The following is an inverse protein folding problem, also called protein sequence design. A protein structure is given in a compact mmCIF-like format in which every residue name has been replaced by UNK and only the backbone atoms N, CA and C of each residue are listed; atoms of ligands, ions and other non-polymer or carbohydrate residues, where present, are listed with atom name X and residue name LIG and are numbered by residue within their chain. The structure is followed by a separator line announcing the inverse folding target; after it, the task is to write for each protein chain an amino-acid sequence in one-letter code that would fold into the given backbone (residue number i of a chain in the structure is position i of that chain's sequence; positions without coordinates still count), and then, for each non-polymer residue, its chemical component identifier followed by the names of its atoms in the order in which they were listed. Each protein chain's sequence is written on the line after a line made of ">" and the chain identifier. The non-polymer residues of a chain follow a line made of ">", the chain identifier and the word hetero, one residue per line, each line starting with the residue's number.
data_IF_246420790474
#
_entry.id   IF_246420790474
#
_cell.length_a   1.000
_cell.length_b   1.000
_cell.length_c   1.000
_cell.angle_alpha   90.00
_cell.angle_beta   90.00
_cell.angle_gamma   90.00
#
_symmetry.space_group_name_H-M   'P 1'
#
loop_
_entity.id
_entity.type
_entity.pdbx_description
1 polymer ?
#
# COMPACT_ATOMS: atom_id res chain seq x y z
N UNK A 1 0.76 12.03 -18.19
CA UNK A 1 0.11 11.37 -17.11
C UNK A 1 0.53 11.94 -16.18
N UNK A 2 0.16 12.29 -15.60
CA UNK A 2 0.55 12.95 -14.12
C UNK A 2 0.39 11.96 -13.47
N UNK A 3 1.53 11.61 -12.31
CA UNK A 3 1.57 10.06 -11.42
C UNK A 3 0.67 11.47 -10.20
N UNK A 4 -0.91 11.42 -10.46
CA UNK A 4 -1.71 11.86 -9.44
C UNK A 4 -1.21 11.17 -7.64
N UNK A 5 -0.92 9.78 -7.45
CA UNK A 5 -0.27 9.60 -6.60
C UNK A 5 0.75 9.89 -6.03
N UNK A 6 2.27 10.28 -6.92
CA UNK A 6 2.91 10.83 -5.95
C UNK A 6 3.22 12.19 -6.26
N UNK A 7 1.85 12.97 -6.65
CA UNK A 7 1.41 14.54 -5.80
C UNK A 7 0.73 14.33 -4.67
N UNK A 8 -0.33 13.47 -4.57
CA UNK A 8 -0.64 12.68 -2.99
C UNK A 8 0.17 12.74 -1.75
N UNK A 9 0.79 11.41 -2.48
CA UNK A 9 2.09 11.83 -1.22
C UNK A 9 3.87 11.82 -2.35
N UNK A 10 4.40 12.40 -1.89
CA UNK A 10 5.70 12.73 -2.98
C UNK A 10 7.26 12.03 -2.36
N UNK A 11 6.59 11.60 -0.58
CA UNK A 11 7.68 10.61 -0.31
C UNK A 11 7.39 9.45 -0.29
N UNK A 12 6.13 8.73 -1.20
CA UNK A 12 6.24 7.78 -1.32
C UNK A 12 7.42 6.44 -1.57
N UNK A 13 7.76 5.81 -1.21
CA UNK A 13 8.53 4.49 -2.59
C UNK A 13 7.90 3.89 -2.92
N UNK A 14 7.82 3.52 -4.51
CA UNK A 14 6.97 2.24 -5.20
C UNK A 14 8.25 1.52 -5.72
N UNK A 15 8.12 0.41 -5.67
CA UNK A 15 9.05 -0.30 -6.00
C UNK A 15 8.16 -2.04 -6.15
N UNK A 16 8.30 -1.74 -7.82
CA UNK A 16 7.65 -2.99 -8.50
C UNK A 16 8.55 -4.29 -8.70
N UNK A 17 8.84 -5.55 -8.64
CA UNK A 17 9.28 -6.69 -9.26
C UNK A 17 8.64 -7.30 -10.05
N UNK A 18 8.97 -8.62 -10.70
CA UNK A 18 8.03 -9.46 -11.70
C UNK A 18 7.40 -10.02 -10.91
N UNK A 19 6.01 -10.04 -10.62
CA UNK A 19 5.23 -10.94 -10.11
C UNK A 19 5.02 -10.96 -8.54
N UNK A 20 5.21 -9.76 -7.81
CA UNK A 20 5.15 -9.45 -6.29
C UNK A 20 5.32 -7.28 -6.13
N UNK A 21 4.34 -7.33 -5.25
CA UNK A 21 4.29 -5.86 -4.97
C UNK A 21 4.96 -5.93 -3.41
N UNK A 22 5.66 -4.73 -3.06
CA UNK A 22 6.02 -4.64 -1.75
C UNK A 22 5.42 -3.32 -1.06
N UNK A 23 5.15 -3.17 -0.09
CA UNK A 23 4.42 -2.02 0.12
C UNK A 23 4.97 -2.04 1.06
N UNK A 24 5.81 -0.58 1.84
CA UNK A 24 5.91 0.04 2.88
C UNK A 24 5.28 1.17 3.59
N UNK A 25 4.24 0.80 4.65
CA UNK A 25 3.40 2.00 5.30
C UNK A 25 3.96 2.49 6.48
N UNK A 26 3.27 3.51 7.09
CA UNK A 26 4.08 4.80 7.75
C UNK A 26 4.26 3.84 9.54
N UNK A 27 3.49 3.12 9.40
CA UNK A 27 4.30 2.05 10.97
C UNK A 27 5.12 1.20 10.42
N UNK A 28 5.70 1.63 9.74
CA UNK A 28 7.10 0.32 9.14
C UNK A 28 6.84 -0.53 9.09
N UNK A 29 5.59 -1.28 9.05
CA UNK A 29 5.49 -2.74 8.17
C UNK A 29 5.23 -2.87 7.26
N UNK A 30 5.85 -4.15 6.67
CA UNK A 30 5.65 -4.40 5.16
C UNK A 30 4.76 -5.25 4.55
N UNK A 31 3.64 -5.02 3.82
CA UNK A 31 3.27 -5.21 3.20
C UNK A 31 3.50 -6.58 1.96
N UNK A 32 3.48 -7.29 2.25
CA UNK A 32 4.09 -8.50 0.81
C UNK A 32 3.33 -9.23 0.23
N UNK A 33 2.57 -8.42 -0.94
CA UNK A 33 1.66 -9.13 -2.10
C UNK A 33 2.46 -10.15 -3.27
N UNK A 34 2.06 -11.85 -3.23
CA UNK A 34 2.32 -12.33 -4.12
C UNK A 34 1.80 -11.94 -5.40
N UNK A 35 1.62 -11.43 -6.35
CA UNK A 35 0.77 -11.05 -7.49
C UNK A 35 0.48 -12.16 -8.61
N UNK A 36 1.06 -13.04 -8.64
CA UNK A 36 1.29 -13.84 -9.81
C UNK A 36 0.04 -14.54 -10.20
N UNK A 37 -1.10 -14.54 -9.40
CA UNK A 37 -2.43 -14.84 -9.64
C UNK A 37 -3.45 -14.14 -9.08
N UNK A 38 -3.40 -12.59 -8.85
CA UNK A 38 -4.35 -11.70 -8.27
C UNK A 38 -4.28 -10.89 -9.15
N UNK A 39 -5.68 -10.39 -9.09
CA UNK A 39 -6.09 -8.98 -10.38
C UNK A 39 -5.25 -7.47 -9.63
N UNK A 40 -5.39 -6.93 -10.15
CA UNK A 40 -5.21 -5.64 -9.77
C UNK A 40 -6.34 -4.97 -8.49
N UNK A 41 -7.33 -5.29 -8.90
CA UNK A 41 -8.44 -4.71 -7.42
C UNK A 41 -7.74 -5.59 -6.58
N UNK A 42 -7.81 -7.07 -6.54
CA UNK A 42 -7.41 -7.65 -5.40
C UNK A 42 -6.54 -7.25 -4.38
N UNK A 43 -5.10 -6.88 -5.42
CA UNK A 43 -3.89 -6.37 -4.82
C UNK A 43 -4.61 -5.10 -4.02
N UNK A 44 -5.39 -3.90 -4.73
CA UNK A 44 -5.77 -3.09 -3.86
C UNK A 44 -6.73 -2.79 -2.79
N UNK A 45 -7.53 -4.28 -2.63
CA UNK A 45 -8.83 -5.12 -1.53
C UNK A 45 -7.56 -5.23 -0.22
N UNK A 46 -6.39 -5.87 -0.42
CA UNK A 46 -5.30 -6.06 0.77
C UNK A 46 -5.15 -4.80 0.96
N UNK A 47 -4.31 -3.52 0.30
CA UNK A 47 -3.74 -2.63 0.82
C UNK A 47 -4.69 -1.81 1.49
N UNK A 48 -5.96 -1.08 0.86
CA UNK A 48 -6.97 -0.66 1.38
C UNK A 48 -7.55 -1.18 2.70
N UNK A 49 -7.52 -2.64 3.37
CA UNK A 49 -8.12 -3.62 4.46
C UNK A 49 -6.79 -2.76 5.33
N UNK A 50 -5.22 -2.79 4.88
CA UNK A 50 -4.33 -2.83 5.91
C UNK A 50 -4.19 -1.22 5.82
N UNK A 51 -4.29 -0.33 5.15
CA UNK A 51 -4.21 1.38 5.75
C UNK A 51 -5.68 1.78 6.71
N UNK A 52 -6.90 1.03 6.15
CA UNK A 52 -7.65 0.95 6.99
C UNK A 52 -7.72 1.15 8.55
N UNK A 53 -7.08 -0.52 8.98
CA UNK A 53 -6.71 -0.52 10.24
C UNK A 53 -5.60 0.18 10.79
N UNK A 54 -4.63 0.78 10.11
CA UNK A 54 -3.48 2.05 10.23
C UNK A 54 -4.62 3.20 11.14
N UNK A 55 -5.72 3.62 10.17
CA UNK A 55 -6.39 4.32 10.58
C UNK A 55 -7.38 4.49 11.50
N UNK A 56 -7.45 3.06 12.04
CA UNK A 56 -8.58 2.89 12.97
C UNK A 56 -7.53 3.08 14.48
N UNK A 57 -6.45 1.85 14.38
CA UNK A 57 -5.59 2.47 15.53
C UNK A 57 -4.50 3.45 15.74
N UNK A 58 -4.49 4.75 14.67
CA UNK A 58 -4.26 6.13 14.58
C UNK A 58 -5.48 6.35 15.63
N UNK A 59 -6.53 6.32 15.38
CA UNK A 59 -7.72 7.17 16.26
C UNK A 59 -7.88 6.76 17.25
N UNK A 60 -7.46 5.40 17.60
CA UNK A 60 -8.03 5.38 19.09
C UNK A 60 -6.77 5.35 19.68
N UNK A 61 -5.26 6.06 19.36
CA UNK A 61 -4.65 6.05 20.26
C UNK A 61 -4.09 7.42 20.66
N UNK A 62 -5.13 8.42 19.69
CA UNK A 62 -5.12 9.74 20.08
C UNK A 62 -6.05 10.31 20.97
#
# INVERSE_FOLDING_TARGET
>A
MTDKARLANPNAIINTKYNNAHLFLGDGKKVHIRTGNKTIEHVLTIVNKHTRKLQEDEEFAA
#
